data_IF_501906952521
#
_entry.id   IF_501906952521
#
_cell.length_a   1.000
_cell.length_b   1.000
_cell.length_c   1.000
_cell.angle_alpha   90.00
_cell.angle_beta   90.00
_cell.angle_gamma   90.00
#
_symmetry.space_group_name_H-M   'P 1'
#
loop_
_entity.id
_entity.type
_entity.pdbx_description
1 polymer ?
#
# COMPACT_ATOMS: atom_id res chain seq x y z
N UNK A 1 4.65 48.07 2.98
CA UNK A 1 5.56 46.62 3.51
C UNK A 1 6.25 46.04 4.80
N UNK A 2 5.19 45.28 5.18
CA UNK A 2 5.47 44.58 6.68
C UNK A 2 6.21 43.74 6.74
N UNK A 3 7.64 43.91 6.62
CA UNK A 3 8.67 43.02 7.21
C UNK A 3 8.34 41.75 7.89
N UNK A 4 7.41 40.86 7.93
CA UNK A 4 7.22 39.82 8.48
C UNK A 4 8.18 38.83 9.55
N UNK A 5 9.06 39.67 10.28
CA UNK A 5 10.57 38.26 10.02
C UNK A 5 9.98 37.21 10.53
N UNK A 6 10.03 36.48 9.97
CA UNK A 6 9.90 34.60 9.81
C UNK A 6 11.06 34.29 11.13
N UNK A 7 10.45 34.13 12.44
CA UNK A 7 11.72 34.10 13.48
C UNK A 7 11.56 32.48 12.95
N UNK A 8 12.19 32.10 12.33
CA UNK A 8 13.03 30.15 12.24
C UNK A 8 12.78 29.92 14.04
N UNK A 9 11.73 28.87 14.20
CA UNK A 9 11.97 28.10 15.44
C UNK A 9 12.31 26.70 15.01
N UNK A 10 13.56 26.99 15.45
CA UNK A 10 14.94 25.60 15.81
C UNK A 10 14.18 24.28 16.85
N UNK A 11 13.80 23.39 16.91
CA UNK A 11 13.33 22.63 17.49
C UNK A 11 14.80 21.75 18.03
N UNK A 12 15.17 21.63 19.13
CA UNK A 12 16.43 20.84 19.98
C UNK A 12 16.41 19.83 19.46
N UNK A 13 17.67 19.32 18.94
CA UNK A 13 17.92 17.94 18.32
C UNK A 13 17.82 16.67 19.39
N UNK A 14 18.04 17.01 20.43
CA UNK A 14 17.82 15.94 21.20
C UNK A 14 15.80 15.54 21.63
N UNK A 15 15.12 16.56 21.19
CA UNK A 15 13.36 16.44 21.01
C UNK A 15 13.27 16.16 19.36
N UNK A 16 14.23 16.27 18.38
CA UNK A 16 13.58 15.79 17.00
C UNK A 16 13.40 13.92 17.45
N UNK A 17 12.80 13.41 16.13
CA UNK A 17 12.66 11.95 15.65
C UNK A 17 13.72 11.39 15.39
N UNK A 18 14.11 9.98 15.10
CA UNK A 18 14.90 9.53 15.12
C UNK A 18 14.62 9.53 13.56
N UNK A 19 13.39 9.66 12.90
CA UNK A 19 12.87 9.29 11.66
C UNK A 19 11.58 10.94 11.32
N UNK A 20 11.61 11.34 10.42
CA UNK A 20 10.83 12.48 10.08
C UNK A 20 10.04 12.63 9.30
N UNK A 21 9.58 11.16 8.88
CA UNK A 21 8.48 10.55 7.91
C UNK A 21 7.14 10.20 8.35
N UNK A 22 6.39 10.80 8.71
CA UNK A 22 5.11 10.64 9.33
C UNK A 22 3.89 10.81 8.29
N UNK A 23 4.40 10.17 7.12
CA UNK A 23 3.47 10.31 5.84
C UNK A 23 2.28 9.47 6.58
N UNK A 24 0.97 9.44 5.77
CA UNK A 24 -0.11 8.47 6.25
C UNK A 24 -0.19 7.54 4.14
N UNK A 25 0.99 7.55 3.77
CA UNK A 25 0.49 7.38 2.40
C UNK A 25 1.41 8.11 1.16
N UNK A 26 2.69 8.22 0.70
CA UNK A 26 3.20 6.91 0.93
C UNK A 26 3.85 7.52 2.48
N UNK A 27 4.86 6.29 3.48
CA UNK A 27 4.93 5.93 4.59
C UNK A 27 6.52 5.48 4.79
N UNK A 28 7.27 6.04 5.90
CA UNK A 28 8.46 5.51 6.25
C UNK A 28 8.54 4.40 6.25
N UNK A 29 9.81 3.60 5.17
CA UNK A 29 10.29 2.20 4.78
C UNK A 29 11.66 2.22 5.65
N UNK A 30 12.01 1.32 6.25
CA UNK A 30 12.86 1.18 7.31
C UNK A 30 14.09 1.26 6.13
N UNK A 31 15.57 1.47 6.88
CA UNK A 31 16.47 1.34 6.21
C UNK A 31 16.97 -0.42 5.95
N UNK A 32 16.84 -0.52 6.88
CA UNK A 32 17.23 -2.43 6.62
C UNK A 32 16.42 -3.07 5.55
N UNK A 33 14.82 -2.83 5.64
CA UNK A 33 14.14 -3.10 4.30
C UNK A 33 14.71 -2.39 2.76
N UNK A 34 15.42 -1.11 2.95
CA UNK A 34 15.98 -0.80 1.16
C UNK A 34 17.20 -1.32 0.91
N UNK A 35 17.74 -1.30 2.15
CA UNK A 35 19.35 -2.22 1.90
C UNK A 35 19.00 -3.93 1.60
N UNK A 36 18.13 -4.96 2.18
CA UNK A 36 17.70 -6.06 1.99
C UNK A 36 17.38 -6.09 0.35
N UNK A 37 16.83 -5.06 -0.63
CA UNK A 37 16.07 -4.73 -1.46
C UNK A 37 17.47 -4.63 -2.45
N UNK A 38 18.75 -3.79 -2.56
CA UNK A 38 19.41 -3.47 -3.01
C UNK A 38 20.19 -4.82 -3.00
N UNK A 39 20.29 -5.22 -1.61
CA UNK A 39 21.16 -6.52 -1.49
C UNK A 39 20.57 -7.92 -2.91
N UNK A 40 19.44 -8.31 -2.64
CA UNK A 40 18.64 -8.79 -3.47
C UNK A 40 18.42 -8.73 -4.75
N UNK A 41 18.27 -7.51 -5.13
CA UNK A 41 17.69 -6.90 -6.43
C UNK A 41 18.08 -7.20 -7.51
N UNK A 42 19.49 -7.52 -7.68
CA UNK A 42 19.68 -7.93 -9.26
C UNK A 42 19.25 -9.86 -9.36
N UNK A 43 19.17 -10.27 -8.53
CA UNK A 43 17.95 -11.53 -8.91
C UNK A 43 16.90 -11.11 -9.33
N UNK A 44 15.98 -10.31 -9.39
CA UNK A 44 14.77 -10.04 -9.43
C UNK A 44 14.58 -9.19 -10.82
N UNK A 45 15.50 -7.91 -10.53
CA UNK A 45 15.12 -6.56 -11.16
C UNK A 45 15.85 -6.91 -12.59
N UNK A 46 15.00 -6.62 -13.53
CA UNK A 46 15.32 -6.97 -15.00
C UNK A 46 15.09 -8.14 -16.05
N UNK A 47 14.74 -9.25 -14.53
CA UNK A 47 14.09 -11.12 -14.89
C UNK A 47 12.70 -10.74 -15.05
N UNK A 48 12.38 -11.74 -15.78
CA UNK A 48 10.88 -12.07 -16.15
C UNK A 48 10.17 -12.97 -14.93
N UNK A 49 8.93 -12.23 -14.90
CA UNK A 49 8.27 -12.11 -13.48
C UNK A 49 7.50 -13.88 -13.76
N UNK A 50 7.43 -14.71 -15.08
CA UNK A 50 7.17 -15.96 -15.64
C UNK A 50 7.93 -16.73 -15.10
N UNK A 51 9.63 -16.55 -14.57
CA UNK A 51 10.23 -17.75 -14.12
C UNK A 51 10.64 -17.57 -12.93
N UNK A 52 11.09 -18.72 -12.16
CA UNK A 52 11.35 -19.14 -10.89
C UNK A 52 11.68 -18.36 -10.12
N UNK A 53 12.48 -17.11 -9.97
CA UNK A 53 12.83 -16.48 -9.18
C UNK A 53 11.45 -15.45 -8.64
N UNK A 54 10.99 -14.97 -9.76
CA UNK A 54 9.85 -13.82 -9.35
C UNK A 54 8.64 -14.49 -8.50
N UNK A 55 8.52 -15.86 -9.43
CA UNK A 55 7.24 -16.73 -9.22
C UNK A 55 7.52 -16.94 -7.37
N UNK A 56 8.24 -17.29 -7.13
CA UNK A 56 8.92 -17.62 -5.58
C UNK A 56 8.69 -16.70 -4.72
N UNK A 57 9.20 -15.28 -5.26
CA UNK A 57 8.73 -14.08 -4.44
C UNK A 57 7.74 -13.53 -4.01
N UNK A 58 6.49 -14.26 -5.48
CA UNK A 58 5.35 -13.84 -5.02
C UNK A 58 4.56 -14.60 -4.26
N UNK A 59 4.42 -16.11 -4.42
CA UNK A 59 4.66 -16.98 -3.38
C UNK A 59 4.71 -16.58 -2.03
N UNK A 60 6.38 -16.23 -1.59
CA UNK A 60 6.47 -16.03 -0.29
C UNK A 60 5.71 -14.84 0.05
N UNK A 61 4.86 -13.61 -0.43
CA UNK A 61 4.30 -12.70 -0.60
C UNK A 61 2.86 -13.71 -0.17
N UNK A 62 2.17 -14.28 -0.37
CA UNK A 62 1.36 -14.82 -0.48
C UNK A 62 1.07 -15.72 0.76
N UNK A 63 2.09 -16.74 1.03
CA UNK A 63 2.16 -17.17 2.19
C UNK A 63 2.52 -16.28 3.39
N UNK A 64 3.18 -15.27 3.23
CA UNK A 64 3.52 -14.54 4.52
C UNK A 64 2.27 -13.88 4.86
N UNK A 65 1.34 -13.08 3.94
CA UNK A 65 0.01 -12.96 4.21
C UNK A 65 -0.72 -13.73 4.72
N UNK A 66 -0.68 -14.87 3.98
CA UNK A 66 -2.13 -15.90 4.81
C UNK A 66 -1.16 -16.37 6.11
N UNK A 67 -0.23 -16.78 6.92
CA UNK A 67 0.49 -16.26 8.34
C UNK A 67 0.00 -15.10 8.78
N UNK A 68 0.36 -14.08 8.62
CA UNK A 68 0.50 -13.14 8.95
C UNK A 68 -1.31 -12.72 9.34
N UNK A 69 -2.40 -13.53 8.78
CA UNK A 69 -3.52 -13.02 8.92
C UNK A 69 -4.24 -14.26 9.47
N UNK A 70 -3.55 -15.34 9.55
CA UNK A 70 -4.36 -16.75 9.57
C UNK A 70 -5.29 -17.03 9.01
N UNK A 71 -5.37 -17.04 7.77
CA UNK A 71 -6.69 -17.10 6.65
C UNK A 71 -7.17 -18.41 7.50
N UNK A 72 -8.89 -18.50 7.13
CA UNK A 72 -9.31 -19.46 7.13
C UNK A 72 -9.23 -20.51 5.58
N UNK A 73 -9.52 -21.69 5.93
CA UNK A 73 -9.22 -22.98 4.94
C UNK A 73 -10.54 -21.94 3.92
N UNK A 74 -9.81 -22.56 2.48
CA UNK A 74 -10.61 -22.02 1.14
C UNK A 74 -10.36 -20.09 1.13
N UNK A 75 -9.62 -19.40 1.99
CA UNK A 75 -9.64 -17.65 1.76
C UNK A 75 -8.16 -17.92 0.84
N UNK A 76 -7.87 -17.18 -0.09
CA UNK A 76 -6.50 -17.15 -0.85
C UNK A 76 -6.34 -15.55 -1.19
N UNK A 77 -5.18 -15.07 -0.94
CA UNK A 77 -4.12 -13.80 -1.56
C UNK A 77 -4.29 -13.76 -2.82
N UNK A 78 -4.98 -13.02 -3.46
CA UNK A 78 -4.94 -12.52 -4.87
C UNK A 78 -4.36 -10.64 -4.44
N UNK A 79 -3.27 -10.15 -5.62
CA UNK A 79 -2.59 -9.41 -6.10
C UNK A 79 -2.65 -8.98 -7.66
N UNK A 80 -2.70 -8.17 -7.87
CA UNK A 80 -2.48 -6.97 -9.55
C UNK A 80 -2.26 -5.60 -9.14
N UNK A 81 -1.78 -5.23 -10.51
CA UNK A 81 -1.46 -3.58 -10.81
C UNK A 81 -2.56 -2.71 -10.28
N UNK A 82 -2.32 -1.64 -9.92
CA UNK A 82 -3.07 -0.64 -9.90
C UNK A 82 -3.67 0.15 -8.42
N UNK A 83 -3.63 -1.00 -7.41
CA UNK A 83 -3.79 -0.01 -6.21
C UNK A 83 -4.64 -0.29 -5.78
N UNK A 84 -5.18 0.35 -4.47
CA UNK A 84 -6.73 0.35 -4.08
C UNK A 84 -7.80 0.69 -5.02
N UNK A 85 -7.10 1.88 -5.52
CA UNK A 85 -8.32 1.97 -6.25
C UNK A 85 -8.83 1.93 -7.67
N UNK A 86 -7.63 0.78 -8.08
CA UNK A 86 -8.23 0.30 -9.59
C UNK A 86 -8.95 -1.13 -8.81
N UNK A 87 -8.89 -1.64 -7.64
CA UNK A 87 -9.00 -2.77 -6.76
C UNK A 87 -10.76 -2.56 -6.81
N UNK A 88 -10.75 -1.13 -6.65
CA UNK A 88 -12.72 -0.82 -6.63
C UNK A 88 -13.05 -1.01 -7.81
N UNK A 89 -12.89 -0.19 -8.72
CA UNK A 89 -13.50 -0.77 -10.18
C UNK A 89 -13.85 -2.23 -10.05
N UNK A 90 -12.27 -2.82 -10.38
CA UNK A 90 -12.54 -4.30 -10.53
C UNK A 90 -13.68 -5.31 -9.65
N UNK A 91 -13.69 -4.93 -8.34
CA UNK A 91 -14.94 -5.48 -7.10
C UNK A 91 -15.80 -4.78 -7.66
N UNK A 92 -16.44 -3.74 -7.94
CA UNK A 92 -17.61 -3.34 -8.48
C UNK A 92 -18.18 -4.00 -9.44
N UNK A 93 -17.38 -4.26 -10.84
CA UNK A 93 -17.61 -5.29 -12.04
C UNK A 93 -17.41 -6.43 -11.90
N UNK A 94 -16.69 -7.38 -10.72
CA UNK A 94 -16.45 -8.68 -10.63
C UNK A 94 -17.44 -9.63 -9.67
N UNK A 95 -17.62 -8.20 -8.53
CA UNK A 95 -18.72 -8.67 -7.51
C UNK A 95 -19.77 -8.56 -7.02
N UNK A 96 -20.27 -7.09 -7.32
CA UNK A 96 -21.76 -6.46 -7.45
C UNK A 96 -22.62 -7.20 -8.57
N UNK A 97 -23.78 -7.69 -7.99
CA UNK A 97 -24.34 -8.71 -9.28
C UNK A 97 -25.89 -7.43 -9.47
N UNK A 98 -26.05 -6.75 -8.58
CA UNK A 98 -26.92 -6.26 -8.44
C UNK A 98 -26.96 -4.83 -7.69
N UNK A 99 -26.58 -4.86 -6.40
CA UNK A 99 -26.78 -3.74 -5.47
C UNK A 99 -25.51 -4.07 -4.44
N UNK A 100 -25.21 -3.25 -3.91
CA UNK A 100 -24.38 -3.38 -3.10
C UNK A 100 -24.58 -2.38 -1.76
N UNK A 101 -24.55 -2.44 -0.54
CA UNK A 101 -24.26 -1.21 0.95
C UNK A 101 -23.14 -0.68 1.45
N UNK A 102 -22.54 0.62 1.28
CA UNK A 102 -21.82 1.24 1.94
C UNK A 102 -21.98 1.51 2.89
N UNK A 103 -20.86 2.21 3.97
CA UNK A 103 -20.64 2.79 4.45
C UNK A 103 -20.12 3.62 4.94
N UNK A 104 -20.43 4.90 4.25
CA UNK A 104 -19.51 6.34 3.91
C UNK A 104 -19.10 7.09 5.06
N UNK A 105 -18.03 7.26 5.06
CA UNK A 105 -17.56 8.72 6.35
C UNK A 105 -15.83 8.74 5.96
N UNK A 106 -15.90 9.12 5.21
CA UNK A 106 -14.86 9.53 4.95
C UNK A 106 -14.27 9.08 3.63
N UNK A 107 -13.05 10.18 2.87
CA UNK A 107 -12.73 10.48 1.66
C UNK A 107 -12.61 9.02 0.73
N UNK A 108 -12.26 7.76 1.37
CA UNK A 108 -11.82 6.83 0.27
C UNK A 108 -13.14 5.51 0.70
N UNK A 109 -13.91 5.63 1.58
CA UNK A 109 -15.40 4.87 1.60
C UNK A 109 -16.20 6.06 0.87
N UNK A 110 -16.43 7.26 0.73
CA UNK A 110 -17.15 7.41 -0.35
C UNK A 110 -17.20 7.28 -1.82
N UNK A 111 -15.62 7.44 -2.07
CA UNK A 111 -14.75 7.10 -3.16
C UNK A 111 -15.29 5.59 -3.74
N UNK A 112 -15.29 4.60 -2.82
CA UNK A 112 -15.93 3.26 -3.37
C UNK A 112 -17.30 3.27 -3.81
N UNK A 113 -18.10 4.01 -2.63
CA UNK A 113 -19.36 4.19 -2.96
C UNK A 113 -20.06 4.67 -3.81
N UNK A 114 -19.33 5.43 -4.40
CA UNK A 114 -19.41 6.09 -5.75
C UNK A 114 -19.34 5.36 -6.72
N UNK A 115 -18.19 4.67 -6.79
CA UNK A 115 -17.48 3.90 -7.86
C UNK A 115 -19.00 2.66 -8.29
N UNK A 116 -19.26 2.09 -7.11
CA UNK A 116 -20.16 1.24 -7.68
C UNK A 116 -22.17 1.61 -8.02
N UNK A 117 -22.09 3.24 -7.78
CA UNK A 117 -23.05 3.68 -8.41
C UNK A 117 -23.21 3.43 -9.96
N UNK A 118 -22.39 3.14 -10.95
CA UNK A 118 -22.35 3.05 -12.45
C UNK A 118 -22.21 1.24 -12.46
N UNK A 119 -22.51 0.48 -11.25
CA UNK A 119 -22.20 -1.14 -11.69
C UNK A 119 -24.02 -1.34 -11.66
#
# INVERSE_FOLDING_TARGET
>A
MTDSAHLDIAIPADLKPADGRFGCGPSKVRPEQLAALAESGSTYMGTSHRQKPVKSLVGRVREGLAQLFALPEGYEVLLGNGGTTAFWDAAAFGLVRQRSQHLAFGEFSSKFAKVTTGA
#
